data_IF_058637116830
#
_entry.id   IF_058637116830
#
_cell.length_a   1.000
_cell.length_b   1.000
_cell.length_c   1.000
_cell.angle_alpha   90.00
_cell.angle_beta   90.00
_cell.angle_gamma   90.00
#
_symmetry.space_group_name_H-M   'P 1'
#
loop_
_entity.id
_entity.type
_entity.pdbx_description
1 polymer ?
#
# COMPACT_ATOMS: atom_id res chain seq x y z
N UNK A 1 7.11 69.70 -43.14
CA UNK A 1 8.18 68.52 -43.54
C UNK A 1 6.65 67.76 -44.00
N UNK A 2 6.94 67.51 -45.05
CA UNK A 2 5.73 66.65 -46.07
C UNK A 2 4.62 65.48 -45.91
N UNK A 3 3.19 65.14 -45.54
CA UNK A 3 2.36 64.97 -46.54
C UNK A 3 2.22 63.94 -47.51
N UNK A 4 1.20 63.00 -47.26
CA UNK A 4 0.30 61.98 -48.11
C UNK A 4 0.55 60.90 -48.43
N UNK A 5 -0.19 60.22 -47.70
CA UNK A 5 -0.51 58.79 -47.93
C UNK A 5 -0.39 58.56 -49.84
N UNK A 6 0.13 56.92 -49.96
CA UNK A 6 0.10 56.56 -50.91
C UNK A 6 0.05 54.69 -50.78
N UNK A 7 -1.00 54.35 -51.08
CA UNK A 7 -1.65 53.14 -51.29
C UNK A 7 -0.83 52.06 -52.33
N UNK A 8 -0.66 51.38 -52.26
CA UNK A 8 -0.25 49.97 -53.39
C UNK A 8 1.44 49.59 -53.29
N UNK A 9 0.90 47.97 -52.71
CA UNK A 9 1.82 47.16 -52.48
C UNK A 9 0.81 45.78 -52.46
N UNK A 10 -0.23 45.45 -52.81
CA UNK A 10 -0.88 43.94 -53.34
C UNK A 10 -0.14 43.35 -54.02
N UNK A 11 0.43 42.32 -53.67
CA UNK A 11 0.77 40.76 -54.13
C UNK A 11 0.91 40.15 -53.21
N UNK A 12 -0.41 38.72 -52.88
CA UNK A 12 0.20 37.51 -53.33
C UNK A 12 0.56 36.71 -51.96
N UNK A 13 -0.60 36.44 -50.82
CA UNK A 13 -0.33 35.02 -50.97
C UNK A 13 -1.77 34.59 -49.87
N UNK A 14 -2.36 33.87 -50.34
CA UNK A 14 -3.60 33.38 -49.65
C UNK A 14 -3.22 32.02 -49.10
N UNK A 15 -3.39 32.34 -47.41
CA UNK A 15 -3.40 31.48 -46.28
C UNK A 15 -4.75 31.54 -45.12
N UNK A 16 -5.50 30.77 -46.03
CA UNK A 16 -6.95 30.09 -45.07
C UNK A 16 -6.14 29.87 -43.99
N UNK A 17 -6.12 30.53 -43.07
CA UNK A 17 -6.09 30.33 -41.58
C UNK A 17 -7.26 29.18 -41.06
N UNK A 18 -7.04 28.30 -41.14
CA UNK A 18 -8.49 27.44 -40.60
C UNK A 18 -8.54 27.90 -39.28
N UNK A 19 -9.78 27.66 -38.43
CA UNK A 19 -9.51 27.88 -36.99
C UNK A 19 -10.11 26.56 -36.45
N UNK A 20 -8.78 25.97 -36.13
CA UNK A 20 -9.04 24.81 -35.40
C UNK A 20 -9.47 25.30 -33.81
N UNK A 21 -11.45 25.08 -33.73
CA UNK A 21 -11.60 25.32 -32.40
C UNK A 21 -11.46 24.32 -31.99
N UNK A 22 -10.19 24.36 -31.05
CA UNK A 22 -9.41 23.68 -29.86
C UNK A 22 -10.89 23.49 -28.66
N UNK A 23 -11.35 22.25 -28.55
CA UNK A 23 -12.43 22.36 -27.34
C UNK A 23 -11.58 22.71 -26.45
N UNK A 24 -11.96 23.69 -25.20
CA UNK A 24 -11.50 24.10 -24.47
C UNK A 24 -12.27 22.97 -23.15
N UNK A 25 -11.59 22.25 -23.09
CA UNK A 25 -11.82 21.33 -21.77
C UNK A 25 -12.24 22.40 -20.87
N UNK A 26 -13.28 22.44 -20.34
CA UNK A 26 -13.71 22.94 -18.81
C UNK A 26 -13.25 22.54 -18.04
N UNK A 27 -12.14 23.20 -17.44
CA UNK A 27 -11.56 23.20 -15.89
C UNK A 27 -12.70 23.37 -14.99
N UNK A 28 -13.56 22.39 -14.55
CA UNK A 28 -14.27 22.07 -13.59
C UNK A 28 -12.97 22.04 -12.24
N UNK A 29 -12.68 22.51 -11.49
CA UNK A 29 -11.98 23.00 -10.61
C UNK A 29 -13.15 22.82 -8.89
N UNK A 30 -13.59 21.38 -9.15
CA UNK A 30 -13.70 20.49 -8.59
C UNK A 30 -12.71 19.31 -8.10
N UNK A 31 -12.33 19.76 -6.71
CA UNK A 31 -11.28 19.60 -6.16
C UNK A 31 -11.18 17.49 -6.21
N UNK A 32 -9.95 17.37 -6.78
CA UNK A 32 -8.97 16.14 -6.89
C UNK A 32 -9.38 15.19 -6.16
N UNK A 33 -10.49 14.41 -6.18
CA UNK A 33 -10.15 13.54 -4.68
C UNK A 33 -10.65 12.00 -5.41
N UNK A 34 -10.86 11.89 -6.96
CA UNK A 34 -10.15 11.08 -7.41
C UNK A 34 -8.94 10.23 -8.21
N UNK A 35 -8.26 10.87 -7.31
CA UNK A 35 -6.44 10.46 -8.12
C UNK A 35 -5.78 9.86 -7.16
N UNK A 36 -4.87 8.68 -7.14
CA UNK A 36 -4.05 8.13 -6.31
C UNK A 36 -2.64 9.23 -6.38
N UNK A 37 -2.03 9.40 -4.81
CA UNK A 37 -1.46 10.08 -4.72
C UNK A 37 -0.66 9.35 -3.63
N UNK A 38 0.90 10.10 -3.65
CA UNK A 38 2.13 9.04 -2.88
C UNK A 38 1.56 9.44 -1.35
N UNK A 39 1.88 8.34 -0.44
CA UNK A 39 1.95 8.25 0.93
C UNK A 39 3.13 7.97 1.06
N UNK A 40 3.46 7.75 2.61
CA UNK A 40 4.98 7.82 3.23
C UNK A 40 5.40 6.37 2.71
N UNK A 41 6.27 6.57 1.96
CA UNK A 41 7.01 5.00 1.61
C UNK A 41 7.46 4.28 2.46
N UNK A 42 7.28 2.69 2.80
CA UNK A 42 7.18 1.60 3.28
C UNK A 42 8.49 1.55 3.68
N UNK A 43 9.20 1.61 4.84
CA UNK A 43 10.69 1.36 5.67
C UNK A 43 10.85 0.11 6.22
N UNK A 44 9.83 -1.00 6.02
CA UNK A 44 10.81 -2.77 6.19
C UNK A 44 11.30 -2.97 4.81
N UNK A 45 11.78 -4.35 4.97
CA UNK A 45 12.29 -4.83 3.46
C UNK A 45 11.20 -5.20 2.57
N UNK A 46 11.71 -5.01 1.55
CA UNK A 46 10.58 -5.00 0.20
C UNK A 46 10.41 -6.12 0.30
N UNK A 47 9.13 -6.58 0.57
CA UNK A 47 8.13 -7.92 0.82
C UNK A 47 7.01 -7.93 -0.03
N UNK A 48 6.94 -9.00 -0.52
CA UNK A 48 5.67 -9.60 -1.15
C UNK A 48 4.93 -10.84 -0.11
N UNK A 49 3.94 -11.38 -0.83
CA UNK A 49 2.89 -12.41 0.58
C UNK A 49 3.03 -11.80 2.08
N UNK A 50 3.01 -10.45 2.28
CA UNK A 50 2.76 -10.63 3.75
C UNK A 50 1.61 -10.53 4.25
N UNK A 51 1.38 -10.73 5.12
CA UNK A 51 -0.03 -11.04 6.19
C UNK A 51 -0.32 -9.23 6.36
N UNK A 52 -1.36 -8.74 6.49
CA UNK A 52 -1.83 -7.37 6.65
C UNK A 52 -2.91 -7.62 7.21
N UNK A 53 -3.52 -6.51 8.55
CA UNK A 53 -5.03 -6.34 8.99
C UNK A 53 -5.03 -4.46 9.68
N UNK A 54 -6.03 -3.97 9.98
CA UNK A 54 -6.35 -2.75 10.60
C UNK A 54 -6.60 -3.24 11.66
N UNK A 55 -6.14 -2.34 12.96
CA UNK A 55 -6.88 -2.28 14.06
C UNK A 55 -6.59 -0.62 14.38
N UNK A 56 -8.02 0.14 15.08
CA UNK A 56 -8.03 1.21 15.00
C UNK A 56 -7.31 2.48 14.05
N UNK A 57 -8.13 1.96 12.55
CA UNK A 57 -7.13 2.85 11.83
C UNK A 57 -5.86 2.72 11.49
N UNK A 58 -5.10 2.10 12.06
CA UNK A 58 -3.63 1.59 11.88
C UNK A 58 -3.86 0.46 11.02
N UNK A 59 -2.54 0.57 10.01
CA UNK A 59 -2.61 -0.94 9.47
C UNK A 59 -1.48 -1.17 9.76
N UNK A 60 -1.23 -2.71 9.56
CA UNK A 60 0.16 -3.39 9.98
C UNK A 60 0.25 -4.40 8.72
N UNK A 61 1.42 -4.41 8.82
CA UNK A 61 2.15 -5.34 7.89
C UNK A 61 3.10 -6.46 8.73
N UNK A 62 2.89 -8.10 8.31
CA UNK A 62 3.93 -8.91 8.93
C UNK A 62 4.06 -9.79 7.94
N UNK A 63 4.76 -10.33 8.92
CA UNK A 63 5.29 -11.66 7.98
C UNK A 63 5.75 -11.45 5.72
N UNK A 64 5.96 -12.20 5.07
CA UNK A 64 6.34 -12.44 3.75
C UNK A 64 7.67 -12.34 3.54
N UNK A 65 7.92 -12.78 2.18
CA UNK A 65 8.96 -12.97 1.31
C UNK A 65 9.24 -11.80 0.82
N UNK A 66 10.82 -11.60 1.33
CA UNK A 66 11.46 -10.39 1.18
C UNK A 66 12.66 -10.68 -0.07
N UNK A 67 13.38 -9.40 -0.71
CA UNK A 67 14.72 -9.93 -1.01
C UNK A 67 15.30 -8.77 -1.34
N UNK A 68 16.70 -9.09 -1.33
CA UNK A 68 17.32 -7.73 -1.62
C UNK A 68 17.96 -7.75 -2.73
N UNK A 69 18.01 -6.81 -3.60
CA UNK A 69 18.31 -6.59 -5.01
C UNK A 69 19.71 -7.46 -5.41
N UNK A 70 18.79 -8.15 -6.65
CA UNK A 70 19.70 -10.20 -6.95
C UNK A 70 20.08 -10.80 -5.80
N UNK A 71 19.76 -10.71 -4.78
CA UNK A 71 19.39 -11.74 -3.32
C UNK A 71 18.80 -12.80 -3.66
N UNK A 72 18.98 -13.91 -2.86
CA UNK A 72 18.15 -15.11 -2.57
C UNK A 72 17.08 -14.23 -1.88
N UNK A 73 15.69 -14.65 -2.50
CA UNK A 73 14.42 -15.06 -1.21
C UNK A 73 14.39 -14.87 0.13
N UNK A 74 13.96 -14.18 0.94
CA UNK A 74 14.07 -14.65 2.27
C UNK A 74 13.16 -14.25 3.26
N UNK A 75 12.33 -15.14 4.44
CA UNK A 75 11.14 -14.78 5.08
C UNK A 75 11.36 -14.43 5.95
N UNK A 76 10.44 -13.18 6.14
CA UNK A 76 10.78 -12.03 7.43
C UNK A 76 9.99 -12.10 8.60
N UNK A 77 10.12 -11.34 9.64
CA UNK A 77 9.04 -11.88 10.86
C UNK A 77 9.11 -10.19 11.02
N UNK A 78 9.34 -9.42 10.78
CA UNK A 78 9.07 -7.85 10.79
C UNK A 78 7.88 -7.45 10.84
N UNK A 79 7.56 -6.57 11.90
CA UNK A 79 5.59 -5.90 11.67
C UNK A 79 6.43 -4.71 11.64
N UNK A 80 5.67 -3.66 10.83
CA UNK A 80 4.86 -2.32 11.17
C UNK A 80 3.74 -2.16 10.73
N UNK A 81 3.09 -1.04 11.57
CA UNK A 81 2.46 -0.01 11.42
C UNK A 81 2.49 0.72 10.56
N UNK A 82 1.56 1.49 9.75
CA UNK A 82 1.25 2.76 9.29
C UNK A 82 0.30 2.76 10.12
N UNK A 83 0.24 4.70 10.21
CA UNK A 83 -0.87 5.67 10.69
C UNK A 83 -1.20 6.34 9.65
N UNK A 84 -2.14 6.58 9.15
CA UNK A 84 -2.47 7.21 8.18
C UNK A 84 -2.77 9.16 8.71
N UNK A 85 -3.07 9.22 9.72
CA UNK A 85 -2.99 10.30 10.09
C UNK A 85 -2.14 11.01 10.49
N UNK A 86 -0.78 10.24 10.63
CA UNK A 86 0.21 11.11 10.74
C UNK A 86 0.91 10.32 9.20
N UNK A 87 0.57 9.56 8.57
CA UNK A 87 1.77 9.67 7.43
C UNK A 87 2.83 9.30 7.85
N UNK A 88 2.69 8.12 8.85
CA UNK A 88 4.19 7.21 9.10
C UNK A 88 3.93 5.69 9.18
N UNK A 89 5.30 5.22 9.48
CA UNK A 89 5.32 3.90 9.47
C UNK A 89 6.25 3.76 10.91
N UNK A 90 5.99 3.03 11.56
CA UNK A 90 6.55 2.55 12.79
C UNK A 90 6.51 0.95 12.91
N UNK A 91 8.04 0.42 13.08
CA UNK A 91 8.40 -1.08 13.51
C UNK A 91 7.87 -0.72 15.11
N UNK A 92 7.23 -2.56 14.63
CA UNK A 92 6.45 -2.98 16.40
C UNK A 92 6.88 -4.39 16.70
N UNK A 93 6.48 -4.98 17.68
CA UNK A 93 6.98 -6.45 18.40
C UNK A 93 7.11 -7.40 17.18
N UNK A 94 7.88 -8.16 16.30
CA UNK A 94 8.40 -8.55 15.47
C UNK A 94 7.38 -10.13 15.97
N UNK A 95 7.00 -10.92 14.88
CA UNK A 95 6.10 -11.96 14.77
C UNK A 95 7.00 -13.08 15.67
N UNK A 96 6.46 -13.76 16.30
CA UNK A 96 7.41 -14.74 17.38
C UNK A 96 7.10 -16.35 16.65
N UNK A 97 6.25 -16.71 15.88
CA UNK A 97 6.42 -17.77 14.88
C UNK A 97 7.53 -17.65 14.40
N UNK A 98 7.41 -19.35 13.22
CA UNK A 98 8.50 -19.11 12.28
C UNK A 98 8.29 -17.95 11.06
N UNK A 99 9.34 -17.83 10.26
CA UNK A 99 9.06 -16.98 9.50
C UNK A 99 8.42 -17.36 8.30
N UNK A 100 7.95 -16.72 7.74
CA UNK A 100 6.66 -17.29 6.86
C UNK A 100 6.54 -16.21 5.86
N UNK A 101 6.00 -16.46 4.70
CA UNK A 101 5.22 -15.83 3.80
C UNK A 101 3.87 -16.43 2.95
N UNK A 102 2.90 -15.81 2.74
CA UNK A 102 1.68 -16.17 2.50
C UNK A 102 0.59 -16.34 3.49
N UNK A 103 0.65 -16.09 4.34
CA UNK A 103 0.31 -16.23 5.53
C UNK A 103 -1.14 -15.40 5.62
N UNK A 104 -2.50 -15.71 6.02
CA UNK A 104 -3.44 -14.92 6.59
C UNK A 104 -3.39 -14.20 6.88
N UNK A 105 -3.78 -12.78 7.31
CA UNK A 105 -4.06 -11.96 7.98
C UNK A 105 -5.16 -11.14 8.39
N UNK A 106 -5.67 -10.79 9.33
CA UNK A 106 -7.15 -10.13 10.24
C UNK A 106 -7.39 -9.50 11.11
N UNK A 107 -7.94 -8.80 11.27
CA UNK A 107 -8.56 -8.38 13.25
C UNK A 107 -10.04 -8.31 13.63
N UNK A 108 -9.92 -8.79 14.86
CA UNK A 108 -11.41 -9.21 15.15
C UNK A 108 -11.31 -7.92 16.69
N UNK A 109 -12.41 -7.10 16.81
CA UNK A 109 -11.85 -5.95 17.74
C UNK A 109 -10.91 -4.92 17.51
N UNK A 110 -10.39 -5.14 19.00
CA UNK A 110 -8.82 -4.58 19.14
C UNK A 110 -7.39 -5.46 18.68
N UNK A 111 -7.44 -6.56 18.15
CA UNK A 111 -6.80 -7.51 17.90
C UNK A 111 -6.42 -8.00 16.41
N UNK A 112 -5.31 -8.30 15.91
CA UNK A 112 -4.56 -8.84 14.85
C UNK A 112 -4.75 -9.75 15.10
N UNK A 113 -4.79 -10.85 13.91
CA UNK A 113 -4.76 -12.22 13.67
C UNK A 113 -3.80 -12.54 12.72
N UNK A 114 -2.98 -13.39 12.72
CA UNK A 114 -1.92 -14.14 11.72
C UNK A 114 -1.90 -15.69 11.91
N UNK A 115 -2.18 -16.16 10.47
CA UNK A 115 -2.11 -18.17 10.89
C UNK A 115 -1.57 -18.56 9.25
N UNK A 116 -1.52 -19.79 9.36
CA UNK A 116 -0.76 -20.56 8.36
C UNK A 116 0.61 -19.90 7.73
N UNK A 117 0.40 -19.64 6.35
CA UNK A 117 1.96 -19.37 5.69
C UNK A 117 2.57 -20.54 5.27
N UNK A 118 3.66 -20.27 4.81
CA UNK A 118 4.53 -21.36 4.27
C UNK A 118 6.14 -20.96 5.26
N UNK A 119 6.73 -22.13 5.50
CA UNK A 119 8.43 -21.58 6.19
C UNK A 119 9.48 -21.90 4.93
N UNK A 120 9.28 -22.38 4.07
CA UNK A 120 9.88 -22.77 2.59
C UNK A 120 10.37 -23.70 2.50
N UNK A 121 9.33 -24.92 3.24
CA UNK A 121 9.05 -26.44 3.40
C UNK A 121 7.88 -27.23 3.57
N UNK A 122 6.98 -25.87 4.21
CA UNK A 122 6.12 -26.62 4.99
C UNK A 122 4.74 -25.64 5.21
N UNK A 123 3.66 -25.86 4.85
CA UNK A 123 2.58 -25.45 4.94
C UNK A 123 2.41 -25.15 6.31
N UNK A 124 1.80 -24.13 7.19
CA UNK A 124 1.60 -24.09 8.61
C UNK A 124 0.09 -24.09 9.08
N UNK A 125 0.27 -24.59 10.35
CA UNK A 125 -1.54 -24.24 11.07
C UNK A 125 -1.01 -23.42 11.81
N UNK A 126 -0.26 -23.41 12.47
CA UNK A 126 -0.16 -22.59 13.79
C UNK A 126 -0.83 -21.04 13.68
N UNK A 127 -1.02 -20.50 14.93
CA UNK A 127 -1.65 -19.25 14.70
C UNK A 127 -1.69 -18.34 15.55
N UNK A 128 -1.75 -17.22 15.67
CA UNK A 128 -1.17 -16.10 16.81
C UNK A 128 -2.34 -15.13 16.63
N UNK A 129 -2.37 -14.32 17.94
CA UNK A 129 -2.79 -12.86 17.80
C UNK A 129 -1.83 -11.84 17.94
N UNK A 130 -2.07 -10.61 17.64
CA UNK A 130 -1.63 -9.93 18.33
C UNK A 130 -2.23 -8.44 19.15
N UNK A 131 -1.73 -8.13 20.23
CA UNK A 131 -2.02 -6.76 21.34
C UNK A 131 -1.43 -5.80 20.79
N UNK A 132 -1.70 -4.82 19.97
CA UNK A 132 -1.04 -3.44 19.84
C UNK A 132 -0.58 -2.80 21.30
N UNK A 133 -1.27 -2.82 22.16
CA UNK A 133 -1.26 -2.41 23.52
C UNK A 133 -0.07 -2.73 24.45
N UNK A 134 -0.03 -3.78 24.40
CA UNK A 134 0.97 -4.16 24.97
C UNK A 134 2.48 -3.89 24.89
N UNK A 135 3.47 -3.96 25.88
CA UNK A 135 5.18 -3.28 25.58
C UNK A 135 4.98 -1.60 25.32
N UNK A 136 3.87 -1.13 26.08
CA UNK A 136 4.13 0.46 25.61
C UNK A 136 3.65 0.44 24.99
N UNK A 137 2.98 0.02 23.78
CA UNK A 137 2.48 0.28 22.85
C UNK A 137 3.22 -0.09 21.32
N UNK A 138 4.32 -1.24 21.66
CA UNK A 138 4.74 -1.64 20.72
C UNK A 138 3.94 -3.04 20.25
N UNK A 139 3.48 -3.36 21.17
CA UNK A 139 2.59 -4.58 20.49
C UNK A 139 3.37 -6.00 21.06
N UNK A 140 2.35 -6.97 21.28
CA UNK A 140 3.46 -8.58 21.70
C UNK A 140 2.28 -9.28 20.70
N UNK A 141 3.12 -10.31 20.60
CA UNK A 141 2.56 -11.73 19.55
C UNK A 141 1.77 -12.84 20.57
N UNK A 142 1.22 -13.56 20.46
CA UNK A 142 0.67 -14.53 21.58
C UNK A 142 0.32 -15.51 20.35
N UNK A 143 1.23 -17.10 20.56
CA UNK A 143 0.53 -18.31 20.01
C UNK A 143 -1.42 -18.64 20.33
N UNK A 144 -2.31 -18.94 19.51
CA UNK A 144 -3.25 -19.30 20.38
C UNK A 144 -3.47 -20.59 19.31
N UNK A 145 -4.96 -21.42 19.77
CA UNK A 145 -5.22 -22.72 18.62
C UNK A 145 -4.95 -22.75 17.34
N UNK A 146 -4.58 -23.92 16.93
CA UNK A 146 -3.84 -24.08 15.08
C UNK A 146 -5.01 -24.04 14.45
N UNK A 147 -4.84 -23.35 13.49
CA UNK A 147 -5.84 -24.02 12.36
C UNK A 147 -5.93 -25.43 12.31
N UNK A 148 -7.10 -26.01 11.54
CA UNK A 148 -7.33 -27.17 11.63
C UNK A 148 -6.90 -28.17 10.39
N UNK A 149 -6.27 -26.92 9.51
CA UNK A 149 -5.40 -27.64 8.48
C UNK A 149 -4.28 -26.47 8.17
N UNK A 150 -3.33 -27.28 7.20
CA UNK A 150 -2.13 -26.40 7.03
C UNK A 150 -2.93 -25.76 5.79
N UNK A 151 -2.30 -23.91 5.50
CA UNK A 151 -2.99 -23.41 4.36
C UNK A 151 -1.65 -22.16 4.31
N UNK A 152 -1.60 -21.36 3.26
CA UNK A 152 -1.00 -20.37 2.10
C UNK A 152 -1.78 -20.04 1.08
N UNK A 153 -0.93 -19.00 0.27
CA UNK A 153 -2.27 -18.03 -0.22
C UNK A 153 -3.26 -18.21 -0.05
N UNK A 154 -4.46 -18.45 1.10
CA UNK A 154 -5.69 -18.42 1.81
C UNK A 154 -5.93 -16.97 1.82
N UNK A 155 -7.10 -16.58 1.67
CA UNK A 155 -8.18 -15.47 1.95
C UNK A 155 -8.60 -15.94 3.16
N UNK A 156 -8.65 -15.03 4.12
CA UNK A 156 -9.44 -14.52 5.52
C UNK A 156 -10.47 -13.32 4.98
N UNK A 157 -11.43 -13.13 6.30
CA UNK A 157 -12.24 -12.00 6.26
C UNK A 157 -13.26 -12.33 7.60
N UNK A 158 -13.23 -11.17 7.70
CA UNK A 158 -13.96 -11.15 9.04
C UNK A 158 -15.84 -10.56 8.76
N UNK A 159 -16.82 -11.39 9.62
CA UNK A 159 -17.78 -10.99 9.90
C UNK A 159 -18.28 -10.82 10.82
N UNK A 160 -18.65 -9.49 11.38
CA UNK A 160 -19.48 -8.95 12.84
C UNK A 160 -18.26 -8.76 13.57
N UNK A 161 -17.21 -8.49 12.66
CA UNK A 161 -16.07 -7.72 13.51
C UNK A 161 -16.47 -6.98 14.64
#
# INVERSE_FOLDING_TARGET
MNKKNWLLVLLAFVFTVTTISSCKKSDDSTTKSDEWFAKAAFKGPQTSSAASFLINNVAYVTTGLASNAGGKPFRVKDTYAYDAASDTWAEKAPFTGVERNGAIGFSIGNVGYVGGGNDGTNNLTDFYKFDPTANGGKGAWSSIAPLPIALSNAVAFTLNG
#
